data_IF_248880226801
#
_entry.id   IF_248880226801
#
_cell.length_a   1.000
_cell.length_b   1.000
_cell.length_c   1.000
_cell.angle_alpha   90.00
_cell.angle_beta   90.00
_cell.angle_gamma   90.00
#
_symmetry.space_group_name_H-M   'P 1'
#
loop_
_entity.id
_entity.type
_entity.pdbx_description
1 polymer ?
#
# COMPACT_ATOMS: atom_id res chain seq x y z
N UNK A 1 68.44 76.68 -29.29
CA UNK A 1 67.20 76.27 -29.33
C UNK A 1 67.05 74.77 -28.81
N UNK A 2 66.83 74.62 -28.03
CA UNK A 2 67.28 72.97 -26.88
C UNK A 2 65.96 72.52 -27.37
N UNK A 3 65.28 71.20 -27.82
CA UNK A 3 64.19 69.88 -27.63
C UNK A 3 64.59 69.09 -26.47
N UNK A 4 63.92 69.08 -25.27
CA UNK A 4 64.18 68.06 -24.42
C UNK A 4 62.98 66.83 -25.29
N UNK A 5 63.93 66.01 -24.85
CA UNK A 5 63.72 64.45 -25.08
C UNK A 5 62.59 64.05 -24.01
N UNK A 6 61.77 63.71 -24.14
CA UNK A 6 60.81 63.06 -23.51
C UNK A 6 61.18 61.44 -23.48
N UNK A 7 61.55 60.65 -22.32
CA UNK A 7 61.48 59.21 -22.83
C UNK A 7 60.26 58.52 -22.12
N UNK A 8 59.50 58.25 -22.83
CA UNK A 8 58.36 57.26 -22.46
C UNK A 8 58.66 55.91 -21.38
N UNK A 9 58.25 55.94 -20.38
CA UNK A 9 58.60 54.36 -20.00
C UNK A 9 57.44 54.02 -19.80
N UNK A 10 57.66 52.56 -20.94
CA UNK A 10 56.26 51.39 -21.42
C UNK A 10 56.70 50.47 -19.79
N UNK A 11 55.38 50.85 -19.43
CA UNK A 11 54.50 50.17 -18.49
C UNK A 11 54.47 48.53 -18.85
N UNK A 12 54.99 47.94 -18.97
CA UNK A 12 54.64 46.06 -19.37
C UNK A 12 53.73 45.61 -18.13
N UNK A 13 52.49 45.33 -18.81
CA UNK A 13 51.20 44.59 -17.14
C UNK A 13 52.02 43.37 -17.21
N UNK A 14 52.14 43.20 -15.90
CA UNK A 14 52.64 41.96 -15.26
C UNK A 14 51.75 41.05 -15.42
N UNK A 15 51.18 40.09 -15.82
CA UNK A 15 50.40 38.79 -16.17
C UNK A 15 51.18 38.04 -15.49
N UNK A 16 50.10 38.46 -13.63
CA UNK A 16 50.43 37.07 -12.70
C UNK A 16 49.17 35.70 -13.42
N UNK A 17 50.01 34.44 -13.63
CA UNK A 17 49.02 33.31 -13.75
C UNK A 17 48.03 33.14 -12.68
N UNK A 18 47.07 33.11 -13.22
CA UNK A 18 45.87 32.34 -12.46
C UNK A 18 46.04 31.15 -11.75
N UNK A 19 45.96 31.16 -10.91
CA UNK A 19 46.25 29.26 -9.54
C UNK A 19 44.81 28.49 -10.83
N UNK A 20 45.85 27.93 -11.09
CA UNK A 20 45.05 26.57 -11.64
C UNK A 20 44.19 26.18 -10.75
N UNK A 21 43.18 26.10 -11.13
CA UNK A 21 42.09 24.87 -9.96
C UNK A 21 42.15 23.55 -10.05
N UNK A 22 43.37 23.25 -9.29
CA UNK A 22 43.52 21.83 -8.92
C UNK A 22 42.14 21.09 -8.52
N UNK A 23 41.73 20.50 -10.28
CA UNK A 23 40.38 19.23 -9.94
C UNK A 23 41.24 18.12 -9.41
N UNK A 24 40.74 17.83 -8.01
CA UNK A 24 40.80 16.71 -7.65
C UNK A 24 39.88 15.89 -7.44
N UNK A 25 40.55 15.08 -8.50
CA UNK A 25 40.14 13.34 -8.83
C UNK A 25 39.55 13.04 -7.73
N UNK A 26 38.44 11.78 -7.93
CA UNK A 26 38.24 10.79 -6.94
C UNK A 26 38.76 9.70 -6.70
N UNK A 27 39.08 9.58 -5.33
CA UNK A 27 39.96 8.03 -5.20
C UNK A 27 39.01 6.92 -5.42
N UNK A 28 40.19 5.75 -6.15
CA UNK A 28 39.29 4.45 -6.32
C UNK A 28 38.27 4.16 -5.03
N UNK A 29 38.67 4.63 -3.87
CA UNK A 29 38.14 3.97 -2.74
C UNK A 29 37.06 4.89 -1.91
N UNK A 30 37.17 6.63 -2.15
CA UNK A 30 35.75 6.97 -2.07
C UNK A 30 34.47 6.44 -3.37
N UNK A 31 34.97 6.27 -4.38
CA UNK A 31 33.87 5.05 -4.96
C UNK A 31 33.57 4.35 -4.95
N UNK A 32 34.15 3.23 -3.94
CA UNK A 32 33.80 1.97 -3.65
C UNK A 32 33.11 2.07 -2.46
N UNK A 33 33.42 3.42 -1.20
CA UNK A 33 32.43 3.12 -0.46
C UNK A 33 31.20 4.07 -0.47
N UNK A 34 31.09 5.06 -1.78
CA UNK A 34 29.99 5.68 -2.40
C UNK A 34 29.01 4.68 -2.93
N UNK A 35 29.47 3.29 -3.47
CA UNK A 35 28.75 2.45 -4.31
C UNK A 35 28.30 1.41 -3.05
N UNK A 36 28.62 1.00 -2.30
CA UNK A 36 28.85 0.03 -0.97
C UNK A 36 27.56 0.80 0.20
N UNK A 37 27.61 2.03 0.00
CA UNK A 37 26.41 3.06 0.82
C UNK A 37 25.36 2.93 -0.29
N UNK A 38 25.31 3.17 -1.32
CA UNK A 38 24.25 3.17 -2.37
C UNK A 38 23.48 1.91 -2.35
N UNK A 39 24.34 0.65 -2.47
CA UNK A 39 23.81 -0.45 -2.53
C UNK A 39 22.50 -0.93 -1.08
N UNK A 40 23.67 -0.44 -0.06
CA UNK A 40 22.56 -0.67 1.21
C UNK A 40 21.37 0.22 1.59
N UNK A 41 21.39 1.36 0.14
CA UNK A 41 20.70 2.05 0.36
C UNK A 41 19.21 1.72 -0.42
N UNK A 42 19.23 1.18 -1.95
CA UNK A 42 18.69 0.31 -2.51
C UNK A 42 18.10 -0.77 -1.95
N UNK A 43 18.92 -1.36 -1.18
CA UNK A 43 18.03 -2.76 -0.19
C UNK A 43 17.12 -2.48 0.61
N UNK A 44 17.22 -1.38 0.84
CA UNK A 44 16.12 -0.93 2.31
C UNK A 44 14.92 -0.31 1.42
N UNK A 45 15.16 0.20 0.30
CA UNK A 45 13.64 0.40 -0.36
C UNK A 45 12.97 -0.29 -1.01
N UNK A 46 14.04 -1.72 -1.45
CA UNK A 46 13.08 -3.03 -2.16
C UNK A 46 12.41 -3.44 -1.13
N UNK A 47 13.09 -3.54 0.22
CA UNK A 47 12.38 -4.25 1.34
C UNK A 47 11.27 -3.37 1.59
N UNK A 48 11.41 -2.08 1.85
CA UNK A 48 9.91 -1.37 1.66
C UNK A 48 8.56 -1.43 0.64
N UNK A 49 8.94 -1.62 -0.48
CA UNK A 49 8.28 -1.68 -1.41
C UNK A 49 7.25 -3.05 -1.52
N UNK A 50 8.50 -4.09 -1.32
CA UNK A 50 7.51 -5.30 -1.09
C UNK A 50 6.54 -5.79 -0.29
N UNK A 51 7.04 -4.90 1.15
CA UNK A 51 5.92 -4.94 2.04
C UNK A 51 5.05 -4.35 1.92
N UNK A 52 4.97 -3.29 1.46
CA UNK A 52 3.73 -2.17 0.95
C UNK A 52 2.84 -2.93 -0.17
N UNK A 53 3.30 -3.63 -0.84
CA UNK A 53 2.98 -4.36 -1.91
C UNK A 53 1.17 -5.50 -1.15
N UNK A 54 2.33 -6.53 -0.31
CA UNK A 54 1.65 -7.53 0.39
C UNK A 54 0.59 -6.72 1.01
N UNK A 55 0.58 -5.56 1.83
CA UNK A 55 -0.65 -4.70 2.74
C UNK A 55 -1.58 -4.69 1.83
N UNK A 56 -1.58 -3.90 0.69
CA UNK A 56 -2.53 -3.33 -0.02
C UNK A 56 -3.16 -4.57 -0.67
N UNK A 57 -2.53 -5.82 -1.39
CA UNK A 57 -3.33 -6.92 -1.68
C UNK A 57 -4.05 -7.67 -0.59
N UNK A 58 -3.55 -7.75 0.69
CA UNK A 58 -4.52 -7.96 2.20
C UNK A 58 -5.75 -7.03 2.60
N UNK A 59 -5.65 -5.58 2.09
CA UNK A 59 -6.70 -4.67 2.23
C UNK A 59 -7.63 -4.55 1.40
N UNK A 60 -7.46 -4.62 0.10
CA UNK A 60 -8.85 -5.12 -1.14
C UNK A 60 -8.97 -6.39 -1.04
N UNK A 61 -8.65 -7.50 -0.75
CA UNK A 61 -9.40 -8.84 -0.33
C UNK A 61 -10.23 -8.63 0.69
N UNK A 62 -9.87 -7.96 1.54
CA UNK A 62 -10.52 -7.72 3.07
C UNK A 62 -11.66 -7.18 3.02
N UNK A 63 -11.67 -6.04 1.79
CA UNK A 63 -12.59 -4.65 1.50
C UNK A 63 -14.00 -5.91 0.87
N UNK A 64 -12.91 -6.70 -0.55
CA UNK A 64 -14.27 -7.31 -1.39
C UNK A 64 -14.52 -8.57 -0.35
N UNK A 65 -13.91 -9.34 0.32
CA UNK A 65 -14.50 -9.81 1.24
C UNK A 65 -15.31 -8.88 2.16
N UNK A 66 -15.12 -8.10 2.68
CA UNK A 66 -16.38 -7.52 3.69
C UNK A 66 -18.11 -6.86 2.25
N UNK A 67 -17.22 -6.54 0.90
CA UNK A 67 -18.76 -6.06 0.66
C UNK A 67 -19.66 -7.75 -0.03
N UNK A 68 -18.95 -8.83 -0.09
CA UNK A 68 -19.66 -10.05 -0.21
C UNK A 68 -20.21 -10.45 1.36
N UNK A 69 -20.03 -9.45 2.28
CA UNK A 69 -20.81 -9.97 3.68
C UNK A 69 -21.83 -9.15 3.51
N UNK A 70 -21.34 -8.04 3.29
CA UNK A 70 -22.85 -6.81 2.98
C UNK A 70 -23.80 -6.92 2.31
N UNK A 71 -23.31 -7.67 0.93
CA UNK A 71 -24.38 -8.20 -0.07
C UNK A 71 -25.63 -9.42 0.73
N UNK A 72 -24.42 -10.39 1.05
CA UNK A 72 -25.63 -11.52 1.44
C UNK A 72 -26.57 -10.74 2.93
N UNK A 73 -26.03 -10.02 3.75
CA UNK A 73 -26.98 -9.33 4.57
C UNK A 73 -28.52 -8.77 4.01
N UNK A 74 -27.54 -7.88 2.82
CA UNK A 74 -28.78 -6.60 2.43
C UNK A 74 -29.69 -7.71 1.57
N UNK A 75 -29.52 -8.62 0.88
CA UNK A 75 -30.38 -9.75 0.19
C UNK A 75 -30.84 -10.63 1.12
N UNK A 76 -31.17 -10.41 2.21
CA UNK A 76 -32.22 -11.14 3.78
C UNK A 76 -32.70 -9.91 3.72
N UNK A 77 -32.63 -8.39 3.91
CA UNK A 77 -33.33 -7.64 4.09
C UNK A 77 -34.27 -7.71 3.07
N UNK A 78 -34.21 -7.32 1.71
CA UNK A 78 -34.83 -7.23 0.73
C UNK A 78 -36.07 -8.11 0.80
N UNK A 79 -35.52 -9.37 1.01
CA UNK A 79 -36.28 -10.56 0.59
C UNK A 79 -37.72 -10.26 1.43
N UNK A 80 -37.24 -9.54 2.87
CA UNK A 80 -38.11 -9.47 3.76
C UNK A 80 -39.01 -11.00 3.53
N UNK A 81 -38.43 -11.94 4.23
CA UNK A 81 -38.84 -13.00 4.89
C UNK A 81 -37.80 -13.42 6.43
N UNK A 82 -39.16 -13.64 6.71
CA UNK A 82 -38.31 -14.19 8.43
C UNK A 82 -37.32 -15.63 8.28
N UNK A 83 -36.17 -15.67 8.18
CA UNK A 83 -35.02 -16.68 8.13
C UNK A 83 -35.28 -17.83 9.12
N UNK A 84 -35.14 -19.16 8.81
CA UNK A 84 -35.31 -20.37 9.58
C UNK A 84 -33.76 -20.12 10.07
N UNK A 85 -33.79 -20.37 11.73
CA UNK A 85 -32.18 -20.69 12.26
C UNK A 85 -31.77 -21.87 11.58
N UNK A 86 -29.98 -21.51 11.19
CA UNK A 86 -29.24 -22.95 10.91
C UNK A 86 -27.93 -21.99 10.42
N UNK A 87 -27.40 -22.82 8.94
CA UNK A 87 -26.25 -22.64 8.68
C UNK A 87 -26.35 -23.04 7.51
N UNK A 88 -26.31 -21.98 6.49
CA UNK A 88 -26.08 -21.90 5.14
C UNK A 88 -24.68 -22.05 4.64
N UNK A 89 -24.06 -22.64 3.70
CA UNK A 89 -22.60 -21.69 2.83
C UNK A 89 -22.61 -21.93 1.35
N UNK A 90 -22.21 -21.30 0.93
CA UNK A 90 -22.54 -21.10 -0.48
C UNK A 90 -21.22 -19.93 -1.13
N UNK A 91 -20.95 -19.70 -2.17
CA UNK A 91 -20.46 -18.86 -3.02
C UNK A 91 -20.36 -17.51 -3.55
N UNK A 92 -19.48 -16.64 -3.87
CA UNK A 92 -20.23 -16.00 -5.20
C UNK A 92 -19.00 -15.07 -5.71
N UNK A 93 -19.33 -14.56 -6.31
CA UNK A 93 -17.79 -13.84 -7.53
C UNK A 93 -17.93 -12.45 -7.28
N UNK A 94 -16.57 -11.88 -6.56
CA UNK A 94 -16.76 -10.12 -6.84
C UNK A 94 -15.36 -10.06 -6.75
N UNK A 95 -14.77 -8.66 -7.76
CA UNK A 95 -13.55 -8.80 -8.26
C UNK A 95 -12.31 -9.40 -8.71
N UNK A 96 -13.19 -10.29 -9.70
CA UNK A 96 -12.52 -11.26 -10.22
C UNK A 96 -12.23 -12.60 -9.79
N UNK A 97 -12.80 -12.62 -8.13
CA UNK A 97 -12.53 -13.71 -7.56
C UNK A 97 -13.51 -14.46 -6.72
N UNK A 98 -13.53 -15.64 -6.69
CA UNK A 98 -14.40 -16.22 -6.12
C UNK A 98 -14.43 -16.02 -4.14
N UNK A 99 -15.29 -16.01 -3.34
CA UNK A 99 -15.69 -16.03 -2.72
C UNK A 99 -16.25 -16.76 -2.13
N UNK A 100 -16.44 -17.95 -0.61
CA UNK A 100 -16.93 -18.90 -0.12
C UNK A 100 -17.65 -17.84 1.18
N UNK A 101 -18.71 -18.44 1.65
CA UNK A 101 -19.37 -17.70 2.61
C UNK A 101 -20.04 -18.68 3.33
N UNK A 102 -20.25 -18.97 4.30
CA UNK A 102 -20.74 -18.93 5.54
C UNK A 102 -22.00 -18.62 6.35
N UNK A 103 -23.33 -18.43 6.57
CA UNK A 103 -24.09 -17.80 7.07
C UNK A 103 -24.51 -18.46 8.20
N UNK A 104 -24.87 -17.69 9.53
CA UNK A 104 -25.11 -18.57 10.99
C UNK A 104 -26.49 -17.58 10.88
N UNK A 105 -27.49 -18.36 11.38
CA UNK A 105 -28.42 -17.42 11.97
C UNK A 105 -29.45 -18.35 12.85
N UNK A 106 -29.10 -17.16 14.16
CA UNK A 106 -29.37 -17.78 16.05
C UNK A 106 -30.59 -17.15 15.93
N UNK A 107 -30.91 -17.55 16.88
CA UNK A 107 -32.12 -16.92 18.10
C UNK A 107 -31.51 -15.56 18.63
N UNK A 108 -32.20 -14.92 19.26
CA UNK A 108 -32.26 -14.22 19.87
C UNK A 108 -32.35 -14.03 21.47
N UNK A 109 -32.54 -13.54 22.41
CA UNK A 109 -33.82 -13.37 23.78
C UNK A 109 -34.80 -12.96 22.97
N UNK A 110 -34.81 -11.41 22.12
CA UNK A 110 -36.12 -11.13 21.95
C UNK A 110 -36.70 -12.46 20.36
N UNK A 111 -37.58 -12.80 20.22
CA UNK A 111 -38.42 -13.81 19.48
C UNK A 111 -38.39 -13.02 18.19
N UNK A 112 -38.93 -12.08 18.43
CA UNK A 112 -38.80 -10.96 17.02
C UNK A 112 -37.58 -10.58 15.90
N UNK A 113 -36.11 -10.68 16.76
CA UNK A 113 -34.98 -10.77 16.25
C UNK A 113 -33.80 -11.85 15.87
N UNK A 114 -33.59 -11.93 14.81
CA UNK A 114 -32.54 -12.87 15.59
C UNK A 114 -31.33 -12.30 14.41
N UNK A 115 -29.76 -13.28 15.08
CA UNK A 115 -28.82 -12.80 14.85
C UNK A 115 -28.08 -13.31 13.30
N UNK A 116 -28.02 -12.91 12.92
CA UNK A 116 -26.96 -12.76 11.29
C UNK A 116 -25.75 -13.31 11.61
N UNK A 117 -24.79 -13.88 11.77
CA UNK A 117 -23.46 -13.96 11.61
C UNK A 117 -23.08 -14.45 10.08
N UNK A 118 -22.25 -13.43 9.05
CA UNK A 118 -21.27 -14.03 7.86
C UNK A 118 -20.12 -14.02 8.58
N UNK A 119 -19.49 -15.10 7.46
CA UNK A 119 -17.74 -15.11 7.64
C UNK A 119 -17.74 -15.48 6.38
N UNK A 120 -16.41 -15.23 5.48
CA UNK A 120 -16.27 -15.02 4.58
C UNK A 120 -14.68 -15.61 4.57
N UNK A 121 -14.54 -16.66 3.08
CA UNK A 121 -13.23 -17.73 3.15
C UNK A 121 -12.58 -16.73 1.76
N UNK A 122 -11.56 -17.27 1.67
CA UNK A 122 -10.73 -17.76 0.41
C UNK A 122 -10.90 -18.58 -0.33
N UNK A 123 -11.19 -19.50 0.54
CA UNK A 123 -11.15 -20.97 -0.28
C UNK A 123 -11.95 -21.62 0.68
N UNK A 124 -12.99 -22.74 0.15
CA UNK A 124 -13.79 -23.40 0.49
C UNK A 124 -13.20 -24.24 1.81
N UNK A 125 -12.08 -24.58 1.76
CA UNK A 125 -11.37 -25.51 3.00
C UNK A 125 -10.76 -24.49 3.80
N UNK A 126 -10.49 -23.61 3.85
CA UNK A 126 -9.79 -22.56 4.83
C UNK A 126 -10.61 -22.41 6.43
N UNK A 127 -9.95 -22.65 7.54
CA UNK A 127 -10.53 -22.88 8.60
C UNK A 127 -10.73 -21.18 9.35
N UNK A 128 -9.76 -20.90 8.35
CA UNK A 128 -9.48 -19.20 9.15
C UNK A 128 -10.59 -18.15 8.20
N UNK A 129 -11.77 -17.30 8.45
CA UNK A 129 -11.95 -15.75 7.85
C UNK A 129 -11.43 -15.24 7.28
N UNK A 130 -11.65 -14.54 6.54
CA UNK A 130 -10.68 -13.09 6.19
C UNK A 130 -11.81 -12.08 7.01
N UNK A 131 -12.94 -12.35 6.66
CA UNK A 131 -14.09 -11.20 7.37
C UNK A 131 -14.84 -11.96 7.96
N UNK A 132 -15.23 -11.60 9.49
CA UNK A 132 -16.67 -11.96 9.76
C UNK A 132 -17.23 -10.44 10.26
N UNK A 133 -18.35 -10.87 9.90
CA UNK A 133 -19.89 -9.70 10.23
C UNK A 133 -21.09 -10.05 10.27
N UNK A 134 -21.94 -9.61 11.83
CA UNK A 134 -22.66 -9.65 12.49
C UNK A 134 -23.54 -8.77 12.46
N UNK A 135 -24.97 -8.73 12.68
CA UNK A 135 -26.58 -8.28 11.91
C UNK A 135 -27.47 -8.77 12.40
N UNK A 136 -27.96 -7.80 12.70
CA UNK A 136 -29.57 -8.29 13.22
C UNK A 136 -31.23 -8.07 12.30
N UNK A 137 -31.59 -8.82 12.31
CA UNK A 137 -33.24 -9.24 11.55
C UNK A 137 -34.23 -8.80 12.45
N UNK A 138 -35.30 -8.24 12.06
CA UNK A 138 -36.41 -7.86 13.33
C UNK A 138 -37.28 -8.59 12.13
N UNK A 139 -38.21 -9.22 13.08
CA UNK A 139 -39.18 -9.63 12.01
C UNK A 139 -40.14 -8.98 11.32
N UNK A 140 -40.52 -8.91 10.09
CA UNK A 140 -41.28 -8.07 9.40
C UNK A 140 -42.91 -7.58 10.11
N UNK A 141 -43.53 -6.99 9.81
CA UNK A 141 -44.32 -6.26 10.53
C UNK A 141 -45.54 -6.72 9.68
#
# INVERSE_FOLDING_TARGET
>A
MSHPNRKQSHHSPSFKPSAGCRSKGFTLLEILIALAILAIALSSIIAVASNQSMNVAYLRDKTLAHWVAMNQITELQIQNKWPATGTKKGNEEMGLQKWYWEREISKTPDDRVRQIEIRIFRNKDDDNSVTRLVSFLSQPI
#
